data_IF_518984774205
#
_entry.id   IF_518984774205
#
_cell.length_a   1.000
_cell.length_b   1.000
_cell.length_c   1.000
_cell.angle_alpha   90.00
_cell.angle_beta   90.00
_cell.angle_gamma   90.00
#
_symmetry.space_group_name_H-M   'P 1'
#
loop_
_entity.id
_entity.type
_entity.pdbx_description
1 polymer ?
#
# COMPACT_ATOMS: atom_id res chain seq x y z
N UNK A 1 10.04 15.01 -3.34
CA UNK A 1 8.72 14.48 -3.38
C UNK A 1 9.00 12.83 -3.30
N UNK A 2 8.01 12.13 -2.89
CA UNK A 2 7.90 10.57 -2.74
C UNK A 2 8.00 10.16 -4.06
N UNK A 3 9.34 9.10 -4.69
CA UNK A 3 9.65 8.24 -5.76
C UNK A 3 8.72 6.81 -5.49
N UNK A 4 8.69 6.04 -4.50
CA UNK A 4 8.24 5.04 -3.95
C UNK A 4 7.71 4.90 -3.15
N UNK A 5 6.60 4.15 -3.08
CA UNK A 5 6.21 3.67 -1.43
C UNK A 5 5.46 2.06 -1.57
N UNK A 6 6.09 1.36 -0.78
CA UNK A 6 5.33 0.03 -0.47
C UNK A 6 5.05 0.20 1.40
N UNK A 7 4.41 -0.79 1.61
CA UNK A 7 3.51 -1.05 2.62
C UNK A 7 3.54 -2.52 2.93
N UNK A 8 4.45 -3.17 3.50
CA UNK A 8 4.03 -4.87 3.76
C UNK A 8 3.70 -5.18 5.31
N UNK A 9 3.49 -6.63 5.05
CA UNK A 9 2.83 -6.85 6.47
C UNK A 9 3.08 -8.50 6.77
N UNK A 10 2.90 -9.00 7.30
CA UNK A 10 2.96 -10.30 8.13
C UNK A 10 2.23 -10.75 9.23
N UNK A 11 1.63 -11.01 9.00
CA UNK A 11 1.03 -11.69 10.59
C UNK A 11 1.60 -11.71 11.91
N UNK A 12 1.04 -11.15 12.55
CA UNK A 12 1.67 -10.92 14.22
C UNK A 12 2.91 -9.79 14.14
N UNK A 13 3.04 -9.42 13.31
CA UNK A 13 4.44 -8.54 13.40
C UNK A 13 3.70 -6.90 12.84
N UNK A 14 4.73 -5.97 12.87
CA UNK A 14 4.68 -4.44 12.54
C UNK A 14 3.99 -4.32 11.41
N UNK A 15 3.15 -3.67 11.00
CA UNK A 15 3.02 -2.96 9.19
C UNK A 15 4.56 -2.24 9.19
N UNK A 16 5.22 -2.38 8.28
CA UNK A 16 6.68 -1.24 7.80
C UNK A 16 6.40 -0.66 6.39
N UNK A 17 6.47 0.63 6.68
CA UNK A 17 6.25 1.68 4.80
C UNK A 17 7.41 1.42 4.86
N UNK A 18 8.22 1.53 3.58
CA UNK A 18 9.35 2.23 3.07
C UNK A 18 8.81 3.19 1.73
N UNK A 19 9.34 4.24 2.13
CA UNK A 19 9.14 5.48 1.54
C UNK A 19 10.62 5.72 0.91
N UNK A 20 10.42 6.02 -0.39
CA UNK A 20 11.78 6.70 -1.29
C UNK A 20 11.66 7.88 -1.58
N UNK A 21 12.21 9.07 -0.92
CA UNK A 21 12.33 10.41 -1.68
C UNK A 21 13.51 10.82 -2.70
N UNK A 22 13.02 11.31 -3.45
CA UNK A 22 13.75 12.23 -4.40
C UNK A 22 13.88 13.61 -4.58
N UNK A 23 15.23 14.53 -4.24
CA UNK A 23 15.56 15.69 -3.86
C UNK A 23 16.09 16.00 -4.93
N UNK A 24 16.00 17.64 -5.09
CA UNK A 24 16.85 18.20 -6.78
C UNK A 24 17.87 18.80 -5.91
N UNK A 25 17.85 19.34 -4.62
CA UNK A 25 19.05 19.79 -3.93
C UNK A 25 18.83 19.26 -2.05
N UNK A 26 19.86 19.52 -1.55
CA UNK A 26 19.69 19.68 -0.57
C UNK A 26 20.65 20.88 -0.10
N UNK A 27 19.90 21.30 1.17
CA UNK A 27 20.13 22.97 1.38
C UNK A 27 20.49 22.24 3.10
N UNK A 28 21.76 22.66 3.72
CA UNK A 28 22.61 22.11 4.63
C UNK A 28 21.76 23.42 5.48
N UNK A 29 20.93 23.30 6.68
CA UNK A 29 20.60 24.80 8.00
C UNK A 29 21.28 24.33 8.80
N UNK A 30 22.24 25.28 9.00
CA UNK A 30 23.28 25.71 9.97
C UNK A 30 22.36 25.65 11.46
N UNK A 31 21.29 26.16 10.97
CA UNK A 31 20.63 26.40 12.13
C UNK A 31 20.31 25.10 13.06
N UNK A 32 20.23 25.81 14.49
CA UNK A 32 19.39 24.89 15.50
C UNK A 32 19.20 24.18 15.33
N UNK A 33 18.95 22.95 15.16
CA UNK A 33 17.93 21.67 14.87
C UNK A 33 16.13 21.63 15.83
N UNK A 34 15.88 22.72 15.45
CA UNK A 34 14.13 23.36 15.87
C UNK A 34 13.71 21.69 17.05
N UNK A 35 13.55 21.63 17.97
CA UNK A 35 12.69 20.53 18.45
C UNK A 35 11.69 20.25 17.67
N UNK A 36 10.68 18.90 17.40
CA UNK A 36 9.98 18.63 16.78
C UNK A 36 8.62 19.39 17.62
N UNK A 37 8.03 20.08 16.94
CA UNK A 37 6.94 20.06 17.74
C UNK A 37 5.97 19.04 19.01
N UNK A 38 5.59 19.54 19.71
CA UNK A 38 4.86 18.53 20.87
C UNK A 38 3.84 17.98 19.70
N UNK A 39 2.68 17.95 18.98
CA UNK A 39 1.96 17.43 18.33
C UNK A 39 2.69 16.45 17.64
N UNK A 40 4.24 16.88 17.07
CA UNK A 40 4.47 15.49 16.42
C UNK A 40 5.43 14.41 17.61
N UNK A 41 5.73 15.16 19.39
CA UNK A 41 6.06 14.35 19.82
C UNK A 41 5.33 13.25 20.55
N UNK A 42 3.73 13.45 20.05
CA UNK A 42 2.48 12.75 20.78
C UNK A 42 2.78 11.46 21.45
N UNK A 43 1.72 10.78 22.34
CA UNK A 43 2.03 9.46 22.66
C UNK A 43 2.50 8.47 21.67
N UNK A 44 3.11 7.04 22.16
CA UNK A 44 3.56 5.96 21.10
C UNK A 44 2.13 5.98 21.03
N UNK A 45 1.86 5.68 19.68
CA UNK A 45 0.65 5.29 18.86
C UNK A 45 0.76 3.92 18.58
N UNK A 46 -0.13 3.01 18.98
CA UNK A 46 0.59 1.54 19.39
C UNK A 46 0.37 1.51 17.47
N UNK A 47 1.20 0.89 17.19
CA UNK A 47 1.59 0.16 15.71
C UNK A 47 0.77 -0.59 15.33
N UNK A 48 -0.18 -0.55 14.31
CA UNK A 48 -1.01 -1.27 13.48
C UNK A 48 -0.39 -2.44 13.35
N UNK A 49 -0.83 -3.52 13.81
CA UNK A 49 -0.31 -5.03 14.15
C UNK A 49 -1.33 -5.88 12.50
N UNK A 50 -0.51 -6.43 11.57
CA UNK A 50 -1.37 -7.26 10.64
C UNK A 50 -2.05 -8.56 11.57
N UNK A 51 -2.82 -8.27 12.63
CA UNK A 51 -3.68 -9.23 12.91
C UNK A 51 -4.81 -9.30 12.67
N UNK A 52 -5.85 -10.13 11.93
CA UNK A 52 -7.28 -10.17 11.61
C UNK A 52 -7.64 -9.36 10.46
N UNK A 53 -5.97 -8.68 9.31
CA UNK A 53 -6.03 -8.45 8.39
C UNK A 53 -6.99 -8.98 7.46
N UNK A 54 -8.69 -8.97 7.23
CA UNK A 54 -9.27 -9.24 6.32
C UNK A 54 -8.70 -8.28 4.58
N UNK A 55 -8.69 -9.46 3.70
CA UNK A 55 -8.29 -9.12 1.94
C UNK A 55 -9.51 -9.18 1.40
N UNK A 56 -10.19 -8.57 0.93
CA UNK A 56 -11.83 -8.63 0.86
C UNK A 56 -11.22 -8.57 -0.91
N UNK A 57 -11.97 -9.66 -2.18
CA UNK A 57 -11.31 -9.01 -3.67
C UNK A 57 -12.83 -10.19 -4.04
N UNK A 58 -13.55 -8.96 -4.65
CA UNK A 58 -14.32 -9.60 -5.74
C UNK A 58 -15.80 -10.39 -4.97
N UNK A 59 -15.80 -9.22 -3.46
CA UNK A 59 -16.83 -9.71 -2.36
C UNK A 59 -16.43 -10.99 -1.77
N UNK A 60 -15.12 -11.68 -1.81
CA UNK A 60 -14.93 -12.77 -1.02
C UNK A 60 -13.91 -12.29 0.17
N UNK A 61 -14.10 -12.80 1.09
CA UNK A 61 -13.03 -12.42 2.19
C UNK A 61 -11.50 -13.26 2.09
N UNK A 62 -10.49 -13.35 2.22
CA UNK A 62 -8.87 -13.99 1.90
C UNK A 62 -8.47 -13.84 3.54
N UNK A 63 -8.12 -14.53 4.56
CA UNK A 63 -7.69 -14.41 5.16
C UNK A 63 -5.98 -14.27 4.94
N UNK A 64 -4.75 -13.41 4.80
CA UNK A 64 -3.42 -13.27 4.74
C UNK A 64 -2.51 -13.33 5.80
N UNK A 65 -1.45 -14.30 5.33
CA UNK A 65 -0.41 -14.49 5.82
C UNK A 65 0.79 -13.35 5.64
N UNK A 66 0.91 -12.75 5.06
CA UNK A 66 1.16 -11.86 4.50
C UNK A 66 0.69 -11.11 3.14
N UNK A 67 1.27 -9.57 3.26
CA UNK A 67 0.91 -8.62 1.78
C UNK A 67 2.09 -7.94 1.50
N UNK A 68 1.83 -7.27 0.63
CA UNK A 68 2.62 -5.76 0.00
C UNK A 68 1.86 -5.12 -1.04
N UNK A 69 1.89 -3.80 -0.56
CA UNK A 69 1.17 -2.81 -1.54
C UNK A 69 2.51 -2.45 -1.88
N UNK A 70 2.54 -2.06 -3.48
CA UNK A 70 3.22 -1.27 -3.98
C UNK A 70 2.46 0.21 -4.80
N UNK A 71 2.82 1.29 -4.58
CA UNK A 71 1.82 2.19 -5.44
C UNK A 71 2.25 2.35 -6.73
N UNK A 72 3.52 1.73 -7.50
CA UNK A 72 4.24 1.87 -8.83
C UNK A 72 4.48 3.12 -9.16
N UNK A 73 5.38 3.99 -8.35
CA UNK A 73 4.77 5.60 -8.93
C UNK A 73 6.11 5.83 -10.04
N UNK A 74 5.24 6.67 -10.81
CA UNK A 74 6.41 7.22 -11.93
C UNK A 74 6.76 8.38 -12.03
N UNK A 75 7.73 8.78 -11.70
CA UNK A 75 8.04 10.24 -11.54
C UNK A 75 9.25 10.76 -12.75
N UNK A 76 9.14 11.73 -13.25
CA UNK A 76 9.73 12.83 -14.30
C UNK A 76 10.39 13.88 -13.65
N UNK A 77 11.48 14.18 -14.21
CA UNK A 77 12.10 15.94 -13.97
C UNK A 77 11.38 16.61 -14.69
N UNK A 78 10.76 17.96 -14.04
CA UNK A 78 10.13 19.07 -14.46
C UNK A 78 11.59 20.17 -14.63
N UNK A 79 11.61 20.32 -15.75
CA UNK A 79 12.52 21.48 -16.06
C UNK A 79 12.05 22.79 -16.28
N UNK A 80 13.12 23.57 -15.86
CA UNK A 80 12.27 25.21 -15.89
C UNK A 80 13.68 25.96 -15.81
N UNK A 81 13.49 26.82 -17.08
CA UNK A 81 14.35 27.92 -17.44
C UNK A 81 14.82 28.83 -16.76
N UNK A 82 13.55 28.79 -15.45
CA UNK A 82 14.02 29.92 -14.79
C UNK A 82 14.87 29.21 -12.98
N UNK A 83 15.02 28.87 -13.29
CA UNK A 83 15.68 27.48 -12.02
C UNK A 83 17.31 27.53 -12.29
N UNK A 84 18.05 27.85 -11.58
CA UNK A 84 19.75 28.36 -11.93
C UNK A 84 19.92 26.54 -12.06
N UNK A 85 18.96 25.48 -11.60
CA UNK A 85 19.61 24.04 -11.60
C UNK A 85 19.22 23.50 -13.24
N UNK A 86 18.27 24.06 -13.55
CA UNK A 86 17.35 23.98 -15.06
C UNK A 86 16.28 23.11 -14.63
N UNK A 87 16.14 22.46 -13.51
CA UNK A 87 15.14 21.68 -12.74
C UNK A 87 14.25 22.52 -11.66
N UNK A 88 12.73 22.21 -12.13
CA UNK A 88 11.78 22.73 -10.75
C UNK A 88 11.62 21.83 -9.81
N UNK A 89 11.96 20.52 -10.26
CA UNK A 89 11.70 19.50 -9.71
C UNK A 89 10.99 18.03 -10.21
N UNK A 90 10.29 17.11 -9.41
CA UNK A 90 10.19 16.09 -9.78
C UNK A 90 8.39 16.17 -9.45
N UNK A 91 8.14 15.52 -10.75
CA UNK A 91 6.25 15.24 -10.35
C UNK A 91 6.33 13.78 -11.18
N UNK A 92 5.02 13.58 -10.39
CA UNK A 92 4.44 12.02 -10.06
C UNK A 92 3.56 12.07 -11.57
N UNK A 93 3.98 11.34 -12.52
CA UNK A 93 3.17 11.19 -13.65
C UNK A 93 2.48 9.92 -14.48
N UNK A 94 2.68 9.07 -13.43
CA UNK A 94 1.78 7.72 -13.24
C UNK A 94 2.06 6.86 -12.04
N UNK A 95 0.88 6.28 -11.80
CA UNK A 95 0.94 5.53 -10.38
C UNK A 95 -0.13 3.89 -10.99
N UNK A 96 0.67 3.20 -10.46
CA UNK A 96 -0.14 1.85 -10.98
C UNK A 96 0.27 0.50 -9.68
N UNK A 97 -1.02 0.82 -8.61
CA UNK A 97 -0.80 0.26 -7.41
C UNK A 97 -0.86 -1.18 -7.70
N UNK A 98 -0.16 -1.98 -6.64
CA UNK A 98 -0.32 -3.47 -7.01
C UNK A 98 -0.11 -3.88 -5.44
N UNK A 99 -1.36 -4.77 -4.92
CA UNK A 99 -1.21 -5.52 -4.25
C UNK A 99 -1.34 -7.13 -4.28
N UNK A 100 -0.06 -7.44 -3.54
CA UNK A 100 0.60 -8.74 -3.77
C UNK A 100 -0.09 -9.46 -2.14
N UNK A 101 -0.39 -10.62 -2.14
CA UNK A 101 -0.66 -11.20 -0.81
C UNK A 101 -0.93 -12.83 -0.72
N UNK A 102 -0.43 -13.68 -0.12
CA UNK A 102 -0.37 -14.80 0.27
C UNK A 102 -1.82 -15.31 1.28
N UNK A 103 -2.89 -15.62 1.00
CA UNK A 103 -3.96 -16.01 1.14
C UNK A 103 -3.42 -17.44 2.09
N UNK A 104 -4.26 -17.56 3.14
CA UNK A 104 -4.28 -18.81 4.52
C UNK A 104 -5.32 -19.77 3.76
N UNK A 105 -5.73 -20.07 2.57
CA UNK A 105 -6.49 -20.87 1.68
C UNK A 105 -6.63 -20.85 0.55
N UNK A 106 -6.37 -21.80 0.02
CA UNK A 106 -6.25 -21.95 -1.85
C UNK A 106 -7.04 -22.68 -2.43
N UNK A 107 -8.18 -22.67 -1.86
CA UNK A 107 -9.16 -23.26 -2.85
C UNK A 107 -9.93 -21.88 -3.35
N UNK A 108 -10.05 -22.64 -5.08
CA UNK A 108 -10.75 -21.47 -6.06
C UNK A 108 -9.91 -20.47 -6.31
N UNK A 109 -8.21 -20.85 -6.50
CA UNK A 109 -7.93 -18.89 -6.70
C UNK A 109 -7.21 -19.50 -8.22
N UNK A 110 -6.72 -20.69 -8.25
CA UNK A 110 -6.50 -20.80 -10.08
C UNK A 110 -7.90 -20.70 -10.82
N UNK A 111 -8.72 -21.00 -10.49
CA UNK A 111 -9.56 -20.37 -11.29
C UNK A 111 -10.00 -18.45 -11.67
N UNK A 112 -9.34 -17.69 -10.28
CA UNK A 112 -9.67 -16.20 -10.74
C UNK A 112 -8.55 -15.94 -11.50
N UNK A 113 -7.06 -16.52 -11.95
CA UNK A 113 -6.22 -16.83 -12.74
C UNK A 113 -6.89 -16.91 -13.97
N UNK A 114 -7.38 -17.39 -14.05
CA UNK A 114 -8.01 -18.43 -15.51
C UNK A 114 -8.93 -17.33 -16.37
N UNK A 115 -9.67 -16.74 -15.39
CA UNK A 115 -11.17 -16.19 -15.77
C UNK A 115 -10.94 -14.48 -15.77
N UNK A 116 -9.04 -14.06 -15.51
CA UNK A 116 -8.58 -12.65 -15.87
C UNK A 116 -9.92 -12.21 -14.69
N UNK A 117 -9.84 -12.38 -13.48
CA UNK A 117 -10.90 -11.63 -12.64
C UNK A 117 -10.59 -10.77 -12.38
N UNK A 118 -11.81 -9.66 -12.26
CA UNK A 118 -11.73 -8.38 -11.65
C UNK A 118 -12.54 -8.02 -10.39
N UNK A 119 -12.62 -7.00 -10.05
CA UNK A 119 -13.35 -6.68 -8.87
C UNK A 119 -12.77 -5.25 -8.37
N UNK A 120 -13.69 -5.15 -6.88
CA UNK A 120 -12.98 -4.52 -5.87
C UNK A 120 -11.91 -5.20 -4.83
N UNK A 121 -10.94 -4.69 -4.57
CA UNK A 121 -10.24 -5.25 -3.42
C UNK A 121 -10.16 -4.25 -2.24
N UNK A 122 -10.11 -4.81 -1.05
CA UNK A 122 -10.19 -4.17 -0.08
C UNK A 122 -9.10 -4.63 0.97
N UNK A 123 -7.80 -4.34 1.42
CA UNK A 123 -7.16 -4.47 2.16
C UNK A 123 -7.37 -3.77 3.52
N UNK A 124 -7.62 -4.35 4.57
CA UNK A 124 -8.04 -3.20 5.58
C UNK A 124 -7.04 -4.05 7.00
N UNK A 125 -6.17 -3.28 7.27
CA UNK A 125 -5.16 -3.91 8.22
C UNK A 125 -5.51 -2.68 9.83
N UNK A 126 -5.25 -3.59 10.92
CA UNK A 126 -5.66 -3.04 12.22
C UNK A 126 -6.92 -3.69 12.81
N UNK A 127 -6.83 -3.52 14.47
CA UNK A 127 -7.95 -4.88 14.84
C UNK A 127 -9.37 -3.81 14.63
N UNK A 128 -10.04 -4.73 14.12
CA UNK A 128 -11.30 -4.05 14.29
C UNK A 128 -12.23 -3.23 15.18
N UNK A 129 -13.03 -2.80 15.65
CA UNK A 129 -13.57 -1.87 16.56
C UNK A 129 -13.24 -2.15 18.12
N UNK A 130 -12.65 -2.13 18.70
CA UNK A 130 -12.52 -2.69 19.80
C UNK A 130 -13.12 -1.49 20.60
N UNK A 131 -14.42 -1.63 21.19
CA UNK A 131 -15.74 -0.63 22.02
C UNK A 131 -14.90 0.10 23.04
N UNK A 132 -15.13 1.43 22.51
CA UNK A 132 -14.81 2.58 22.98
C UNK A 132 -13.02 3.45 22.61
N UNK A 133 -12.54 2.72 21.93
CA UNK A 133 -11.39 3.28 21.86
C UNK A 133 -10.87 3.62 20.29
N UNK A 134 -10.36 4.74 20.16
CA UNK A 134 -9.83 4.97 18.77
C UNK A 134 -9.15 4.17 17.99
N UNK A 135 -9.92 4.11 17.22
CA UNK A 135 -9.95 2.78 16.28
C UNK A 135 -8.40 3.27 15.07
N UNK A 136 -7.44 2.35 15.29
CA UNK A 136 -6.57 2.29 14.47
C UNK A 136 -6.06 1.73 13.10
N UNK A 137 -7.08 1.58 12.59
CA UNK A 137 -7.50 1.04 11.36
C UNK A 137 -7.17 1.70 10.20
N UNK A 138 -6.17 1.37 9.25
CA UNK A 138 -6.21 1.80 8.13
C UNK A 138 -6.42 0.43 6.99
N UNK A 139 -7.50 1.35 6.13
CA UNK A 139 -8.22 0.58 5.27
C UNK A 139 -7.92 0.85 3.75
N UNK A 140 -7.27 0.12 2.77
CA UNK A 140 -6.85 0.49 0.98
C UNK A 140 -7.60 -0.27 0.43
N UNK A 141 -8.36 0.46 -0.62
CA UNK A 141 -9.29 0.20 -1.76
C UNK A 141 -8.80 0.90 -3.05
N UNK A 142 -9.28 -0.82 -3.46
CA UNK A 142 -9.15 -0.58 -4.82
C UNK A 142 -10.31 -0.93 -5.91
N UNK A 143 -10.72 0.17 -6.29
CA UNK A 143 -12.21 0.11 -6.95
C UNK A 143 -12.37 -0.66 -8.28
N UNK A 144 -11.14 -0.85 -8.91
CA UNK A 144 -11.41 -2.03 -10.10
C UNK A 144 -9.82 -2.48 -10.05
N UNK A 145 -9.90 -3.86 -9.52
CA UNK A 145 -8.59 -4.58 -9.53
C UNK A 145 -8.94 -5.69 -10.17
N UNK A 146 -7.55 -6.54 -11.29
CA UNK A 146 -7.74 -7.22 -11.75
C UNK A 146 -6.59 -7.97 -11.24
N UNK A 147 -6.72 -9.74 -11.03
CA UNK A 147 -5.82 -10.61 -11.14
C UNK A 147 -5.00 -10.55 -12.06
N UNK A 148 -3.77 -10.30 -11.73
CA UNK A 148 -2.41 -9.91 -12.86
C UNK A 148 -1.34 -11.70 -12.78
N UNK A 149 -1.41 -12.29 -11.62
CA UNK A 149 -0.84 -13.30 -11.14
C UNK A 149 -1.07 -14.17 -10.14
N UNK A 150 -0.61 -15.46 -9.86
CA UNK A 150 -0.82 -16.58 -8.80
C UNK A 150 0.25 -17.58 -9.41
N UNK A 151 0.88 -17.16 -7.82
CA UNK A 151 2.10 -18.09 -8.05
C UNK A 151 1.76 -19.01 -6.84
N UNK A 152 2.83 -19.93 -7.15
CA UNK A 152 3.09 -21.15 -6.07
C UNK A 152 3.87 -20.40 -5.18
N UNK A 153 4.13 -20.67 -3.85
CA UNK A 153 5.27 -20.29 -3.01
C UNK A 153 5.49 -21.52 -2.03
N UNK A 154 6.73 -21.60 -1.49
CA UNK A 154 6.70 -22.37 -0.47
C UNK A 154 7.11 -21.53 0.56
N UNK A 155 6.26 -21.80 1.93
CA UNK A 155 5.75 -21.16 3.02
C UNK A 155 5.96 -21.86 4.23
N UNK A 156 7.53 -22.16 4.61
CA UNK A 156 7.65 -23.24 5.77
C UNK A 156 7.15 -24.63 5.62
N UNK A 157 7.68 -25.19 3.91
CA UNK A 157 6.92 -26.53 3.78
C UNK A 157 4.97 -26.47 3.52
N UNK A 158 4.45 -25.38 3.42
CA UNK A 158 3.60 -25.36 3.06
C UNK A 158 3.53 -24.79 1.70
N UNK A 159 3.08 -25.68 1.14
CA UNK A 159 2.57 -24.76 -0.41
C UNK A 159 1.35 -23.97 -0.28
N UNK A 160 1.72 -22.76 -0.96
CA UNK A 160 0.53 -21.59 -1.07
C UNK A 160 0.47 -21.09 -1.89
N UNK A 161 -0.43 -19.85 -2.03
CA UNK A 161 -0.43 -19.18 -3.71
C UNK A 161 -0.26 -18.49 -3.19
N UNK A 162 0.46 -17.57 -4.18
CA UNK A 162 0.59 -16.10 -3.81
C UNK A 162 -0.40 -15.28 -5.14
N UNK A 163 -1.35 -14.08 -4.44
CA UNK A 163 -2.24 -13.39 -5.79
C UNK A 163 -1.24 -12.19 -5.73
N UNK A 164 -1.18 -12.16 -6.97
CA UNK A 164 -1.34 -10.03 -7.28
C UNK A 164 -2.37 -9.64 -8.17
N UNK A 165 -2.29 -8.54 -7.67
CA UNK A 165 -3.68 -7.38 -7.96
C UNK A 165 -3.03 -6.08 -8.70
N UNK A 166 -3.51 -5.80 -9.43
CA UNK A 166 -3.42 -4.85 -10.31
C UNK A 166 -4.54 -3.49 -10.34
N UNK A 167 -4.39 -2.64 -9.89
CA UNK A 167 -5.55 -1.57 -9.72
C UNK A 167 -5.81 -1.21 -11.20
N UNK A 168 -6.74 -1.24 -12.05
CA UNK A 168 -7.25 -0.71 -12.97
C UNK A 168 -8.23 0.39 -13.42
N UNK A 169 -8.25 1.60 -14.29
CA UNK A 169 -9.17 2.62 -14.38
C UNK A 169 -10.53 2.00 -14.27
N UNK A 170 -11.30 2.31 -13.28
CA UNK A 170 -12.64 2.11 -12.87
C UNK A 170 -13.37 2.85 -14.03
N UNK A 171 -12.95 3.57 -14.57
CA UNK A 171 -13.98 4.16 -16.07
C UNK A 171 -14.57 6.03 -15.22
N UNK A 172 -15.48 6.19 -15.54
CA UNK A 172 -16.03 7.75 -15.23
C UNK A 172 -16.34 8.13 -13.74
N UNK A 173 -17.24 6.85 -13.00
CA UNK A 173 -17.26 6.92 -12.28
C UNK A 173 -16.90 6.26 -10.87
N UNK A 174 -16.05 5.71 -10.88
CA UNK A 174 -14.96 4.82 -10.23
C UNK A 174 -13.96 5.58 -9.31
N UNK A 175 -13.84 4.68 -7.91
CA UNK A 175 -12.68 5.26 -7.39
C UNK A 175 -11.54 4.21 -7.64
N UNK A 176 -10.21 4.99 -8.53
CA UNK A 176 -9.11 3.90 -8.77
C UNK A 176 -9.17 3.52 -7.30
N UNK A 177 -8.08 4.20 -6.77
CA UNK A 177 -7.45 3.57 -5.50
C UNK A 177 -7.60 4.52 -4.33
N UNK A 178 -7.78 4.40 -2.94
CA UNK A 178 -8.33 4.99 -1.58
C UNK A 178 -7.41 4.24 -0.52
N UNK A 179 -7.15 5.60 0.29
CA UNK A 179 -6.57 5.09 1.21
C UNK A 179 -7.78 6.00 2.73
N UNK A 180 -8.00 5.20 3.37
CA UNK A 180 -8.62 5.93 4.68
C UNK A 180 -8.43 5.29 5.70
N UNK A 181 -8.59 5.76 6.78
CA UNK A 181 -7.93 5.82 8.30
C UNK A 181 -9.08 6.45 9.32
N UNK A 182 -9.52 5.57 9.92
CA UNK A 182 -10.60 5.32 11.62
C UNK A 182 -9.72 5.14 12.26
#
# INVERSE_FOLDING_TARGET
RISSFTLEGQVGQRIMADVTFQCDSIVEDSAAKTALPAALQSPPVTPVKALGSPIAFGGTYYGAAQFSLDLGLTTAPVNATSSLTGRAGHEVIGMAPQLTFTPLRTDGIRNLQRAASTGSALLQLGAGALSGSVLNTLAIYMGNAQVTAVESQDDEGHARQQITLMAKDPGASGVFFRVARA
#
